data_IF_026762781419
#
_entry.id   IF_026762781419
#
_cell.length_a   1.000
_cell.length_b   1.000
_cell.length_c   1.000
_cell.angle_alpha   90.00
_cell.angle_beta   90.00
_cell.angle_gamma   90.00
#
_symmetry.space_group_name_H-M   'P 1'
#
loop_
_entity.id
_entity.type
_entity.pdbx_description
1 polymer ?
#
# COMPACT_ATOMS: atom_id res chain seq x y z
N UNK A 1 27.82 -28.83 -30.85
CA UNK A 1 27.52 -28.57 -29.63
C UNK A 1 27.72 -27.02 -29.19
N UNK A 2 28.32 -26.23 -29.43
CA UNK A 2 28.55 -24.46 -29.44
C UNK A 2 26.91 -24.41 -29.62
N UNK A 3 26.23 -24.13 -30.42
CA UNK A 3 24.62 -23.69 -30.95
C UNK A 3 23.69 -24.40 -29.62
N UNK A 4 23.72 -25.43 -29.21
CA UNK A 4 23.09 -25.96 -27.97
C UNK A 4 23.75 -25.63 -26.52
N UNK A 5 24.74 -25.20 -26.61
CA UNK A 5 24.74 -24.51 -25.40
C UNK A 5 24.74 -22.73 -25.03
N UNK A 6 24.80 -21.97 -25.97
CA UNK A 6 23.87 -20.60 -26.58
C UNK A 6 22.80 -20.84 -26.26
N UNK A 7 21.80 -21.46 -26.91
CA UNK A 7 20.31 -21.47 -27.11
C UNK A 7 20.14 -22.26 -25.01
N UNK A 8 20.51 -22.82 -24.89
CA UNK A 8 20.65 -23.28 -23.15
C UNK A 8 20.56 -22.02 -22.54
N UNK A 9 21.64 -21.16 -22.45
CA UNK A 9 22.02 -19.96 -21.66
C UNK A 9 20.91 -18.76 -22.29
N UNK A 10 20.19 -18.95 -23.25
CA UNK A 10 19.20 -17.48 -23.42
C UNK A 10 17.98 -18.30 -22.81
N UNK A 11 18.13 -19.30 -22.57
CA UNK A 11 16.56 -20.25 -22.24
C UNK A 11 16.78 -19.83 -20.41
N UNK A 12 17.83 -20.07 -19.79
CA UNK A 12 18.42 -19.97 -18.20
C UNK A 12 17.90 -18.24 -18.07
N UNK A 13 18.64 -17.43 -19.23
CA UNK A 13 18.39 -15.78 -18.78
C UNK A 13 17.16 -15.72 -18.83
N UNK A 14 16.05 -16.10 -19.35
CA UNK A 14 14.37 -16.08 -19.73
C UNK A 14 13.79 -16.90 -18.65
N UNK A 15 14.05 -17.58 -17.53
CA UNK A 15 13.81 -18.12 -16.76
C UNK A 15 14.39 -17.35 -15.63
N UNK A 16 15.66 -16.58 -15.62
CA UNK A 16 15.92 -15.31 -14.50
C UNK A 16 14.76 -14.55 -14.70
N UNK A 17 14.01 -13.80 -15.83
CA UNK A 17 13.04 -12.62 -15.66
C UNK A 17 11.48 -13.45 -15.07
N UNK A 18 11.64 -15.06 -15.05
CA UNK A 18 10.33 -15.77 -13.86
C UNK A 18 10.12 -14.63 -12.93
N UNK A 19 9.04 -13.25 -12.88
CA UNK A 19 8.31 -13.59 -11.89
C UNK A 19 8.94 -13.37 -10.30
N UNK A 20 9.45 -12.54 -9.96
CA UNK A 20 9.60 -11.19 -9.42
C UNK A 20 7.86 -11.76 -8.90
N UNK A 21 7.49 -12.42 -8.31
CA UNK A 21 5.48 -12.67 -7.57
C UNK A 21 6.01 -11.41 -6.19
N UNK A 22 5.92 -10.57 -6.24
CA UNK A 22 5.84 -9.39 -5.69
C UNK A 22 5.28 -10.10 -4.07
N UNK A 23 6.19 -10.51 -3.38
CA UNK A 23 5.78 -10.94 -2.21
C UNK A 23 5.25 -10.35 -1.27
N UNK A 24 3.43 -10.36 -1.13
CA UNK A 24 3.32 -9.97 -0.25
C UNK A 24 3.76 -10.11 1.10
N UNK A 25 3.65 -8.92 2.01
CA UNK A 25 4.14 -9.48 3.24
C UNK A 25 3.29 -9.62 4.44
N UNK A 26 3.60 -10.66 5.37
CA UNK A 26 2.24 -10.23 6.70
C UNK A 26 2.71 -9.22 7.57
N UNK A 27 2.12 -8.54 8.31
CA UNK A 27 2.47 -7.68 9.39
C UNK A 27 1.26 -7.61 10.54
N UNK A 28 2.41 -7.54 11.37
CA UNK A 28 1.22 -7.32 12.40
C UNK A 28 0.53 -5.75 12.86
N UNK A 29 -0.80 -5.48 13.26
CA UNK A 29 -0.83 -4.15 13.75
C UNK A 29 0.05 -3.45 14.23
N UNK A 30 0.66 -3.92 15.57
CA UNK A 30 1.83 -2.99 16.43
C UNK A 30 3.14 -2.52 15.43
N UNK A 31 3.37 -2.77 14.57
CA UNK A 31 4.18 -2.58 13.60
C UNK A 31 4.16 -1.48 12.99
N UNK A 32 2.60 -1.28 12.65
CA UNK A 32 2.43 0.14 12.05
C UNK A 32 1.93 0.98 13.52
N UNK A 33 1.65 1.02 15.00
CA UNK A 33 1.00 1.90 15.11
C UNK A 33 1.98 3.10 15.83
N UNK A 34 1.21 4.17 15.83
CA UNK A 34 2.21 4.96 16.34
C UNK A 34 3.49 5.43 15.47
N UNK A 35 3.91 4.41 13.76
CA UNK A 35 4.59 4.93 12.95
C UNK A 35 4.48 6.11 11.81
N UNK A 36 4.86 7.08 11.46
CA UNK A 36 5.08 7.68 10.94
C UNK A 36 5.59 7.44 9.37
N UNK A 37 5.55 7.63 8.21
CA UNK A 37 6.42 7.93 7.20
C UNK A 37 5.49 8.34 6.43
N UNK A 38 6.75 8.61 5.13
CA UNK A 38 7.52 9.95 4.50
C UNK A 38 7.86 9.58 3.18
N UNK A 39 7.30 10.77 1.97
CA UNK A 39 7.84 10.23 0.46
C UNK A 39 7.89 11.47 0.43
N UNK A 40 9.04 12.09 -0.03
CA UNK A 40 9.43 13.01 -0.57
C UNK A 40 9.86 13.11 -1.92
N UNK A 41 8.71 14.37 -2.79
CA UNK A 41 9.34 14.63 -4.03
C UNK A 41 9.34 16.10 -4.31
N UNK A 42 10.72 16.53 -4.29
CA UNK A 42 11.08 18.22 -4.25
C UNK A 42 10.72 18.56 -3.00
N UNK A 43 9.88 19.48 -3.18
CA UNK A 43 9.67 20.43 -2.21
C UNK A 43 8.06 19.88 -1.26
N UNK A 44 7.93 18.90 -1.97
CA UNK A 44 6.39 18.52 -1.60
C UNK A 44 6.31 17.04 -0.85
N UNK A 45 6.16 17.16 0.68
CA UNK A 45 6.20 16.03 1.38
C UNK A 45 4.51 15.01 1.39
N UNK A 46 4.60 13.53 1.35
CA UNK A 46 3.32 12.92 1.35
C UNK A 46 4.27 11.91 2.95
N UNK A 47 2.89 12.40 3.68
CA UNK A 47 3.48 11.73 4.87
C UNK A 47 1.76 10.68 5.33
N UNK A 48 1.98 9.65 5.71
CA UNK A 48 1.16 8.63 6.33
C UNK A 48 1.57 8.21 7.96
N UNK A 49 0.71 8.39 8.88
CA UNK A 49 0.98 8.13 9.85
C UNK A 49 -0.39 6.90 10.65
N UNK A 50 0.28 5.97 11.15
CA UNK A 50 -0.92 5.27 12.02
C UNK A 50 -1.17 5.12 13.21
N UNK A 51 -2.64 5.41 13.44
CA UNK A 51 -3.11 4.93 14.49
C UNK A 51 -4.16 3.99 14.46
N UNK A 52 -4.71 4.01 16.04
CA UNK A 52 -5.41 2.39 16.27
C UNK A 52 -6.63 2.56 14.72
N UNK A 53 -7.14 2.87 15.17
CA UNK A 53 -8.34 2.98 14.35
C UNK A 53 -8.21 3.80 12.75
N UNK A 54 -7.23 4.71 12.56
CA UNK A 54 -7.44 5.29 11.78
C UNK A 54 -5.81 5.36 11.25
N UNK A 55 -5.92 5.71 9.58
CA UNK A 55 -4.74 6.46 8.44
C UNK A 55 -4.98 7.58 8.39
N UNK A 56 -3.93 8.37 9.17
CA UNK A 56 -3.62 10.17 8.60
C UNK A 56 -3.11 10.15 7.84
N UNK A 57 -3.35 10.86 6.26
CA UNK A 57 -2.32 10.81 5.17
C UNK A 57 -2.58 12.59 5.49
N UNK A 58 -1.57 13.18 5.13
CA UNK A 58 -1.03 14.56 4.72
C UNK A 58 -0.51 14.73 3.65
N UNK A 59 -0.55 15.65 2.65
CA UNK A 59 0.18 16.07 1.67
C UNK A 59 0.78 17.65 2.06
N UNK A 60 1.84 17.90 2.36
CA UNK A 60 2.43 19.28 2.79
C UNK A 60 3.60 19.62 1.36
N UNK A 61 3.26 21.12 1.52
CA UNK A 61 3.98 21.85 0.51
C UNK A 61 4.26 23.05 1.01
N UNK A 62 5.52 23.51 1.14
CA UNK A 62 6.16 24.86 1.68
C UNK A 62 6.24 24.54 2.83
N UNK A 63 6.41 23.67 3.69
CA UNK A 63 5.98 23.67 5.26
C UNK A 63 4.86 24.13 5.63
N UNK A 64 3.60 24.15 4.39
CA UNK A 64 2.65 23.99 5.37
C UNK A 64 1.60 22.80 4.69
N UNK A 65 0.56 22.47 5.80
CA UNK A 65 0.11 21.14 5.58
C UNK A 65 -1.37 21.91 4.25
N UNK A 66 -1.59 21.03 3.06
CA UNK A 66 -2.69 21.44 2.19
C UNK A 66 -3.54 20.71 1.74
N UNK A 67 -3.53 19.13 2.49
CA UNK A 67 -5.07 18.33 2.89
C UNK A 67 -4.03 17.18 3.74
N UNK A 68 -5.41 17.02 4.48
CA UNK A 68 -5.25 16.07 5.39
C UNK A 68 -6.36 15.19 5.55
N UNK A 69 -6.30 13.68 5.40
CA UNK A 69 -7.49 13.40 5.28
C UNK A 69 -7.09 12.19 6.61
N UNK A 70 -8.16 11.48 6.84
CA UNK A 70 -8.24 10.19 8.06
C UNK A 70 -9.22 9.37 7.51
N UNK A 71 -8.50 8.21 7.31
CA UNK A 71 -9.31 7.17 6.99
C UNK A 71 -9.32 6.09 7.85
N UNK A 72 -10.36 5.36 7.93
CA UNK A 72 -10.72 4.39 9.30
C UNK A 72 -9.85 2.72 8.33
N UNK A 73 -9.26 2.03 9.16
CA UNK A 73 -8.89 0.92 8.70
C UNK A 73 -8.83 -0.48 9.19
N UNK A 74 -8.70 -1.17 8.70
CA UNK A 74 -8.19 -2.44 9.33
C UNK A 74 -7.28 -3.23 8.27
N UNK A 75 -6.44 -4.22 9.48
CA UNK A 75 -5.43 -5.18 8.45
C UNK A 75 -6.78 -6.44 7.50
N UNK A 76 -6.02 -6.84 6.54
CA UNK A 76 -6.60 -8.30 6.12
C UNK A 76 -5.96 -9.05 5.75
N UNK A 77 -5.87 -10.70 5.39
CA UNK A 77 -5.09 -11.47 5.26
C UNK A 77 -5.63 -12.07 3.55
N UNK A 78 -7.01 -11.36 3.06
CA UNK A 78 -7.48 -11.09 1.82
C UNK A 78 -7.76 -9.68 1.47
N UNK A 79 -7.44 -9.68 0.23
CA UNK A 79 -7.73 -8.42 -0.78
C UNK A 79 -9.26 -8.15 -0.49
N UNK A 80 -9.91 -7.37 -0.68
CA UNK A 80 -11.10 -6.22 -1.29
C UNK A 80 -11.19 -7.46 -2.69
N UNK A 81 -12.66 -8.44 -2.83
CA UNK A 81 -13.20 -8.36 -4.03
C UNK A 81 -14.08 -7.62 -4.70
N UNK A 82 -14.99 -6.50 -3.91
CA UNK A 82 -15.30 -4.95 -4.67
C UNK A 82 -14.84 -3.83 -3.94
N UNK A 83 -14.92 -2.65 -4.48
CA UNK A 83 -15.47 -1.88 -3.80
C UNK A 83 -16.53 -1.20 -3.33
N UNK A 84 -17.68 -2.37 -3.00
CA UNK A 84 -18.43 -1.68 -2.59
C UNK A 84 -18.71 -1.02 -1.06
N UNK A 85 -18.57 0.09 -0.66
CA UNK A 85 -18.99 0.72 0.55
C UNK A 85 -19.61 -0.82 2.29
N UNK A 86 -20.57 -1.58 1.57
CA UNK A 86 -21.10 -2.27 2.57
C UNK A 86 -20.07 -3.65 2.92
N UNK A 87 -19.04 -3.97 2.05
CA UNK A 87 -18.14 -4.78 1.76
C UNK A 87 -17.16 -4.67 3.45
N UNK A 88 -17.34 -3.21 3.92
CA UNK A 88 -16.06 -2.45 4.82
C UNK A 88 -16.76 -3.48 6.23
N UNK A 89 -15.64 -4.10 6.88
CA UNK A 89 -16.34 -4.69 8.26
C UNK A 89 -15.73 -3.28 9.36
N UNK A 90 -16.91 -3.09 9.51
CA UNK A 90 -16.21 -2.01 10.51
C UNK A 90 -16.24 -2.66 11.88
N UNK A 91 -16.02 -3.54 12.45
CA UNK A 91 -16.00 -4.46 13.55
C UNK A 91 -14.31 -5.04 13.46
N UNK A 92 -13.65 -5.02 12.60
CA UNK A 92 -12.52 -4.97 12.34
C UNK A 92 -11.62 -3.89 12.74
N UNK A 93 -12.11 -3.13 12.52
CA UNK A 93 -11.36 -1.45 13.14
C UNK A 93 -10.99 -1.01 14.23
N UNK A 94 -10.05 -0.93 14.62
CA UNK A 94 -8.63 -1.21 15.76
C UNK A 94 -8.91 -2.59 16.11
N UNK A 95 -9.85 -3.60 15.90
CA UNK A 95 -9.77 -5.37 16.14
C UNK A 95 -8.87 -6.21 15.72
N UNK A 96 -8.78 -5.64 14.21
CA UNK A 96 -7.67 -6.65 13.94
C UNK A 96 -6.14 -6.57 13.85
N UNK A 97 -5.54 -7.41 14.23
CA UNK A 97 -4.31 -8.12 14.64
C UNK A 97 -3.01 -8.11 13.54
N UNK A 98 -2.97 -8.98 12.74
CA UNK A 98 -2.53 -8.70 11.24
C UNK A 98 -2.91 -8.85 9.71
N UNK A 99 -1.96 -8.74 8.64
CA UNK A 99 -2.44 -8.46 7.68
C UNK A 99 -1.33 -8.29 6.36
N UNK A 100 -2.28 -8.83 5.29
CA UNK A 100 -1.17 -8.33 3.67
C UNK A 100 -1.58 -7.20 2.83
N UNK A 101 -2.76 -6.71 3.49
CA UNK A 101 -4.05 -6.06 2.96
C UNK A 101 -4.09 -4.52 3.92
N UNK A 102 -3.84 -3.53 3.77
CA UNK A 102 -4.38 -2.23 4.87
C UNK A 102 -5.73 -2.00 3.81
N UNK A 103 -6.91 -2.39 4.53
CA UNK A 103 -8.17 -2.50 3.59
C UNK A 103 -8.96 -0.79 4.87
N UNK A 104 -9.45 0.20 3.71
CA UNK A 104 -9.74 1.63 4.61
C UNK A 104 -10.51 1.91 3.83
N UNK A 105 -11.64 2.76 4.50
CA UNK A 105 -12.91 3.46 4.06
C UNK A 105 -12.76 5.32 4.34
N UNK A 106 -12.68 5.78 3.50
CA UNK A 106 -12.80 7.84 3.17
C UNK A 106 -14.05 7.74 3.08
N UNK A 107 -14.74 8.70 4.36
CA UNK A 107 -15.51 9.38 4.18
C UNK A 107 -15.55 10.68 3.95
N UNK A 108 -16.31 11.79 3.53
CA UNK A 108 -16.54 12.72 3.24
C UNK A 108 -17.84 13.26 3.14
N UNK A 109 -18.17 15.09 3.22
CA UNK A 109 -18.93 14.96 2.44
C UNK A 109 -19.40 15.08 1.15
N UNK A 110 -18.61 14.76 0.24
CA UNK A 110 -18.81 14.90 -1.28
C UNK A 110 -18.73 12.94 -1.13
N UNK A 111 -17.90 12.40 -0.59
CA UNK A 111 -17.95 10.72 -1.48
C UNK A 111 -17.75 10.50 -0.32
N UNK A 112 -18.12 8.66 -0.24
CA UNK A 112 -17.45 8.25 0.56
C UNK A 112 -16.88 6.35 -0.24
N UNK A 113 -15.54 6.17 -0.43
CA UNK A 113 -15.61 5.02 -0.87
C UNK A 113 -14.45 4.14 -0.11
N UNK A 114 -14.45 2.60 -0.25
CA UNK A 114 -13.30 1.66 0.24
C UNK A 114 -12.31 1.62 -0.98
N UNK A 115 -11.04 1.12 -0.08
CA UNK A 115 -9.98 1.30 -1.14
C UNK A 115 -8.75 0.02 0.02
N UNK A 116 -8.10 -0.45 -1.41
CA UNK A 116 -6.44 -1.27 0.41
C UNK A 116 -5.72 -0.95 -1.23
N UNK A 117 -4.41 -0.80 0.25
CA UNK A 117 -3.06 -1.52 -0.01
C UNK A 117 -2.32 -2.71 -0.21
N UNK A 118 -1.77 -3.31 -0.57
CA UNK A 118 -1.15 -4.62 -0.61
C UNK A 118 0.24 -4.01 0.21
N UNK A 119 0.47 -4.52 0.81
CA UNK A 119 2.18 -4.34 1.51
C UNK A 119 2.71 -5.22 1.06
N UNK A 120 3.85 -4.41 0.59
CA UNK A 120 4.78 -5.43 -0.19
C UNK A 120 5.94 -5.72 0.58
N UNK A 121 6.37 -4.72 1.46
CA UNK A 121 8.16 -4.95 2.02
C UNK A 121 7.78 -3.73 3.52
N UNK A 122 7.61 -3.98 4.80
CA UNK A 122 7.52 -3.24 5.68
C UNK A 122 9.07 -3.57 7.00
N UNK A 123 10.06 -2.76 6.53
CA UNK A 123 10.95 -2.63 7.88
C UNK A 123 11.38 -1.61 8.77
N UNK A 124 12.09 -1.47 9.34
CA UNK A 124 12.42 -0.55 10.20
C UNK A 124 12.57 1.00 9.76
N UNK A 125 12.71 1.21 8.31
CA UNK A 125 13.70 2.05 7.62
C UNK A 125 12.30 2.32 6.17
N UNK A 126 11.80 1.33 5.87
CA UNK A 126 10.91 1.49 4.83
C UNK A 126 9.39 0.61 4.73
N UNK A 127 8.39 1.25 4.14
CA UNK A 127 7.42 0.98 3.91
C UNK A 127 6.38 0.93 2.73
N UNK A 128 6.76 -0.24 1.93
CA UNK A 128 6.31 -0.53 0.50
C UNK A 128 4.71 -0.65 0.44
N UNK A 129 3.90 -0.22 -0.33
CA UNK A 129 2.85 -0.12 -0.89
C UNK A 129 2.44 0.06 -2.17
N UNK A 130 1.56 -1.21 -2.42
CA UNK A 130 0.99 -1.33 -3.30
C UNK A 130 -0.59 -0.76 -3.59
N UNK A 131 -0.91 -0.40 -4.54
CA UNK A 131 -2.21 0.10 -4.72
C UNK A 131 -2.41 -0.24 -6.67
N UNK A 132 -3.57 -1.13 -6.56
CA UNK A 132 -3.42 -1.89 -7.91
C UNK A 132 -5.05 -1.06 -8.19
N UNK A 133 -4.79 -0.24 -9.60
CA UNK A 133 -5.89 0.62 -10.36
C UNK A 133 -7.15 -0.33 -10.13
N UNK A 134 -8.57 0.50 -10.11
CA UNK A 134 -9.91 -0.03 -9.61
C UNK A 134 -10.19 -0.18 -11.40
N UNK A 135 -11.15 -1.64 -11.62
CA UNK A 135 -11.48 -1.63 -12.58
C UNK A 135 -12.08 -0.94 -13.14
N UNK A 136 -12.66 0.09 -14.60
CA UNK A 136 -13.49 1.03 -15.00
C UNK A 136 -12.65 2.29 -14.71
N UNK A 137 -12.06 2.43 -14.11
CA UNK A 137 -11.67 3.39 -13.90
C UNK A 137 -10.54 4.64 -14.88
N UNK A 138 -11.29 5.54 -15.31
CA UNK A 138 -10.46 6.26 -16.92
C UNK A 138 -9.24 6.65 -16.34
N UNK A 139 -7.98 6.20 -16.65
CA UNK A 139 -6.87 6.69 -16.49
C UNK A 139 -6.04 6.12 -15.19
N UNK A 140 -7.13 5.25 -14.01
CA UNK A 140 -6.35 4.19 -13.34
C UNK A 140 -4.72 3.74 -13.95
N UNK A 141 -3.92 3.71 -12.64
CA UNK A 141 -2.98 3.33 -12.97
C UNK A 141 -2.42 2.78 -12.01
N UNK A 142 -1.95 1.01 -11.35
CA UNK A 142 -1.54 0.68 -10.51
C UNK A 142 0.15 1.86 -10.15
N UNK A 143 0.06 1.76 -8.77
CA UNK A 143 0.82 2.55 -8.24
C UNK A 143 1.54 1.78 -7.09
N UNK A 144 2.94 1.73 -6.93
CA UNK A 144 4.03 1.76 -5.73
C UNK A 144 4.18 2.79 -4.91
N UNK A 145 4.36 3.06 -3.65
CA UNK A 145 4.28 4.14 -3.03
C UNK A 145 5.46 3.74 -1.62
N UNK A 146 6.74 4.09 -2.17
CA UNK A 146 7.94 3.55 -1.10
C UNK A 146 7.90 4.66 -0.24
N UNK A 147 7.63 4.62 0.79
CA UNK A 147 8.07 5.49 2.06
C UNK A 147 9.11 5.25 3.39
N UNK A 148 9.48 6.46 3.10
CA UNK A 148 10.86 6.02 4.53
C UNK A 148 10.07 6.42 6.05
N UNK A 149 10.99 5.60 7.04
CA UNK A 149 10.12 6.06 8.19
C UNK A 149 10.43 7.65 8.86
N UNK A 150 9.74 8.20 9.15
CA UNK A 150 10.07 9.83 10.17
C UNK A 150 10.65 9.25 11.11
N UNK A 151 11.45 9.47 12.10
CA UNK A 151 12.23 8.98 13.66
C UNK A 151 11.93 10.91 14.00
#
# INVERSE_FOLDING_TARGET
MKKVILLLLIALSYLNVSFAQKSKQLIYKNQLLGTTWIQKDGENLYQISFDDNCIISKYIRNRKIVAEHHKKYYLDKKPLTDYNTSLFESDKVGNSEEGMYIVFKFESQLVTYIDFYTIEKMDENELVLFHKAKPKSIGGRDIIITLTRHK
#
